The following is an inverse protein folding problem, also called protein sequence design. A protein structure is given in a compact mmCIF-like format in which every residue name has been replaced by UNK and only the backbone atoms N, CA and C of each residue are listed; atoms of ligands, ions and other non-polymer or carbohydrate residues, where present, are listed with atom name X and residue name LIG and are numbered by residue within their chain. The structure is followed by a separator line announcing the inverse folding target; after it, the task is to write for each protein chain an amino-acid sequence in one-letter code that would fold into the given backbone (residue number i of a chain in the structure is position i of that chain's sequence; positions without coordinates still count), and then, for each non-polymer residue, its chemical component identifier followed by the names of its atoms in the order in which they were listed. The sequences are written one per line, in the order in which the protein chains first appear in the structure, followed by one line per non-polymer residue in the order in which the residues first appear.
data_IF_062610782475
#
_entry.id   IF_062610782475
#
_cell.length_a   1.000
_cell.length_b   1.000
_cell.length_c   1.000
_cell.angle_alpha   90.00
_cell.angle_beta   90.00
_cell.angle_gamma   90.00
#
_symmetry.space_group_name_H-M   'P 1'
#
loop_
_entity.id
_entity.type
_entity.pdbx_description
1 polymer ?
#
# COMPACT_ATOMS: atom_id res chain seq x y z
N UNK A 1 -9.02 2.44 -18.52
CA UNK A 1 -9.06 3.85 -18.48
C UNK A 1 -10.01 4.11 -19.56
N UNK A 2 -9.80 3.51 -21.04
CA UNK A 2 -10.62 3.88 -22.09
C UNK A 2 -11.74 3.79 -21.57
N UNK A 3 -12.33 2.48 -21.56
CA UNK A 3 -13.40 1.77 -22.09
C UNK A 3 -14.68 2.58 -20.64
N UNK A 4 -14.02 3.01 -19.71
CA UNK A 4 -14.48 3.37 -17.99
C UNK A 4 -14.71 4.95 -17.97
N UNK A 5 -14.09 5.88 -19.12
CA UNK A 5 -14.02 7.55 -19.50
C UNK A 5 -13.68 7.92 -17.69
N UNK A 6 -13.99 8.93 -17.94
CA UNK A 6 -13.34 10.29 -16.26
C UNK A 6 -14.32 9.29 -15.22
N UNK A 7 -15.34 9.96 -16.14
CA UNK A 7 -16.70 9.50 -15.02
C UNK A 7 -16.33 8.05 -13.63
N UNK A 8 -16.22 7.13 -14.82
CA UNK A 8 -16.65 5.59 -14.38
C UNK A 8 -15.34 5.25 -13.57
N UNK A 9 -13.63 5.88 -13.88
CA UNK A 9 -12.26 5.60 -13.36
C UNK A 9 -12.84 6.78 -11.85
N UNK A 10 -13.72 7.87 -12.46
CA UNK A 10 -13.54 8.49 -10.57
C UNK A 10 -14.29 7.90 -10.06
N UNK A 11 -15.59 7.00 -10.34
CA UNK A 11 -16.31 6.10 -9.41
C UNK A 11 -15.39 4.93 -9.02
N UNK A 12 -14.52 4.58 -9.90
CA UNK A 12 -13.94 3.12 -9.67
C UNK A 12 -13.09 4.23 -8.75
N UNK A 13 -12.51 4.55 -8.44
CA UNK A 13 -11.53 4.63 -7.48
C UNK A 13 -11.96 5.25 -6.22
N UNK A 14 -13.10 6.09 -6.26
CA UNK A 14 -14.32 5.77 -4.86
C UNK A 14 -14.10 4.90 -3.99
N UNK A 15 -14.82 3.83 -5.21
CA UNK A 15 -15.09 2.35 -4.59
C UNK A 15 -13.77 1.87 -4.17
N UNK A 16 -12.66 1.83 -5.03
CA UNK A 16 -11.45 1.84 -4.22
C UNK A 16 -10.97 2.04 -3.18
N UNK A 17 -11.04 3.44 -2.87
CA UNK A 17 -11.23 3.70 -1.20
C UNK A 17 -11.77 3.43 -0.14
N UNK A 18 -13.06 3.21 -0.51
CA UNK A 18 -14.06 2.40 0.76
C UNK A 18 -13.31 0.87 0.71
N UNK A 19 -12.96 0.24 -0.16
CA UNK A 19 -12.64 -1.27 -0.12
C UNK A 19 -11.28 -1.65 0.51
N UNK A 20 -10.53 -0.55 0.47
CA UNK A 20 -8.77 -0.35 0.49
C UNK A 20 -9.03 -0.05 2.46
N UNK A 21 -9.96 0.50 3.07
CA UNK A 21 -10.16 0.87 4.35
C UNK A 21 -10.34 -0.66 4.66
N UNK A 22 -11.57 -1.43 3.90
CA UNK A 22 -12.16 -2.93 4.58
C UNK A 22 -10.86 -4.21 3.99
N UNK A 23 -10.44 -3.74 3.62
CA UNK A 23 -8.91 -4.84 3.27
C UNK A 23 -7.90 -4.54 4.25
N UNK A 24 -7.53 -3.37 4.75
CA UNK A 24 -6.48 -2.99 5.75
C UNK A 24 -7.00 -3.65 7.01
N UNK A 25 -8.59 -3.30 7.43
CA UNK A 25 -9.24 -4.30 8.20
C UNK A 25 -8.82 -5.70 8.36
N UNK A 26 -9.01 -6.32 7.07
CA UNK A 26 -8.51 -8.15 6.89
C UNK A 26 -7.17 -8.31 6.87
N UNK A 27 -6.31 -7.45 6.46
CA UNK A 27 -5.16 -8.54 6.12
C UNK A 27 -4.18 -7.35 6.82
N UNK A 28 -3.68 -5.96 6.98
CA UNK A 28 -2.72 -5.65 7.42
C UNK A 28 -1.95 -6.31 8.91
N UNK A 29 -2.42 -6.65 10.00
CA UNK A 29 -2.09 -6.94 11.31
C UNK A 29 -1.17 -8.30 10.79
N UNK A 30 -2.56 -9.45 10.23
CA UNK A 30 -2.32 -10.37 9.97
C UNK A 30 -1.42 -10.84 9.42
N UNK A 31 -1.13 -10.05 8.17
CA UNK A 31 0.50 -10.58 7.47
C UNK A 31 1.71 -10.45 8.30
N UNK A 32 1.85 -9.45 9.02
CA UNK A 32 3.10 -9.23 9.72
C UNK A 32 2.85 -9.94 10.92
N UNK A 33 1.48 -10.26 11.45
CA UNK A 33 1.32 -11.39 12.55
C UNK A 33 2.13 -12.83 12.06
N UNK A 34 1.14 -12.70 11.13
CA UNK A 34 2.00 -14.14 10.32
C UNK A 34 3.41 -14.68 9.60
N UNK A 35 4.09 -13.48 9.41
CA UNK A 35 5.35 -13.54 9.56
C UNK A 35 6.47 -14.14 10.38
N UNK A 36 5.95 -12.97 12.04
CA UNK A 36 6.74 -13.22 12.91
C UNK A 36 6.50 -14.16 13.57
N UNK A 37 4.91 -14.47 13.79
CA UNK A 37 5.08 -15.71 14.98
C UNK A 37 4.92 -17.30 13.96
N UNK A 38 5.54 -17.17 12.65
CA UNK A 38 5.30 -18.17 12.16
C UNK A 38 7.39 -18.26 12.21
N UNK A 39 7.76 -17.47 12.07
CA UNK A 39 9.34 -17.43 12.42
C UNK A 39 9.69 -17.70 13.66
N UNK A 40 9.20 -17.52 14.34
CA UNK A 40 9.31 -18.11 15.88
C UNK A 40 8.89 -19.26 16.52
N UNK A 41 7.38 -19.52 15.78
CA UNK A 41 7.55 -21.13 16.01
C UNK A 41 7.77 -22.34 15.11
N UNK A 42 8.33 -22.19 14.04
CA UNK A 42 9.25 -22.64 12.96
C UNK A 42 11.25 -22.85 13.81
N UNK A 43 11.40 -21.98 14.66
CA UNK A 43 12.61 -21.94 15.14
C UNK A 43 12.47 -22.79 16.82
N UNK A 44 11.16 -23.10 16.83
CA UNK A 44 10.45 -23.75 18.30
C UNK A 44 10.54 -25.28 18.16
N UNK A 45 9.79 -25.55 16.81
CA UNK A 45 9.59 -26.80 16.34
C UNK A 45 8.31 -27.07 15.22
N UNK A 46 8.67 -28.43 14.31
CA UNK A 46 7.39 -28.31 13.46
C UNK A 46 5.61 -28.42 13.81
N UNK A 47 5.55 -29.23 14.87
CA UNK A 47 4.19 -29.36 15.43
C UNK A 47 3.63 -28.20 15.78
N UNK A 48 4.20 -27.44 16.76
CA UNK A 48 3.79 -26.10 17.46
C UNK A 48 3.84 -24.83 15.65
N UNK A 49 4.39 -25.12 14.84
CA UNK A 49 4.17 -24.20 13.83
C UNK A 49 3.39 -24.58 12.92
N UNK A 50 3.17 -25.84 12.82
CA UNK A 50 1.60 -25.98 11.99
C UNK A 50 0.51 -26.05 12.87
N UNK A 51 0.76 -26.12 13.79
CA UNK A 51 -0.77 -25.80 15.25
C UNK A 51 -0.69 -23.96 15.33
N UNK A 52 0.08 -23.34 14.82
CA UNK A 52 0.08 -21.73 14.60
C UNK A 52 -0.69 -21.67 13.14
N UNK A 53 0.21 -22.55 12.32
CA UNK A 53 -0.27 -21.28 10.84
C UNK A 53 -2.08 -21.83 11.06
N UNK A 54 -2.33 -23.18 11.15
CA UNK A 54 -3.54 -23.56 11.16
C UNK A 54 -4.88 -22.08 11.30
N UNK A 55 -4.37 -21.83 13.15
CA UNK A 55 -4.91 -20.93 14.02
C UNK A 55 -5.04 -19.19 13.14
N UNK A 56 -3.94 -19.47 12.88
CA UNK A 56 -3.58 -17.61 12.06
C UNK A 56 -4.30 -17.77 10.69
N UNK A 57 -4.72 -18.96 10.08
CA UNK A 57 -5.43 -19.71 8.93
C UNK A 57 -6.97 -19.12 9.15
N UNK A 58 -7.23 -19.37 10.34
CA UNK A 58 -8.63 -19.90 11.09
C UNK A 58 -9.14 -18.06 11.57
N UNK A 59 -8.31 -17.70 12.18
CA UNK A 59 -8.12 -16.00 12.24
C UNK A 59 -8.46 -14.88 10.83
N UNK A 60 -7.67 -15.20 10.12
CA UNK A 60 -7.32 -14.67 9.42
C UNK A 60 -8.69 -14.56 8.62
N UNK A 61 -8.93 -16.01 8.21
CA UNK A 61 -10.82 -16.09 7.28
C UNK A 61 -11.97 -15.36 7.96
N UNK A 62 -11.49 -15.82 9.69
CA UNK A 62 -12.57 -15.16 10.67
C UNK A 62 -12.52 -13.34 10.59
N UNK A 63 -11.13 -12.64 10.34
CA UNK A 63 -11.51 -11.20 9.90
C UNK A 63 -11.81 -10.72 8.67
N UNK A 64 -11.30 -11.95 7.49
CA UNK A 64 -11.91 -11.83 6.49
C UNK A 64 -13.25 -11.49 6.09
N UNK A 65 -13.95 -12.83 6.79
CA UNK A 65 -15.25 -12.65 6.62
C UNK A 65 -15.88 -11.85 7.31
N UNK A 66 -15.76 -11.10 8.54
CA UNK A 66 -16.18 -10.35 9.19
C UNK A 66 -15.64 -9.03 8.37
N UNK A 67 -14.79 -8.97 7.32
CA UNK A 67 -14.59 -7.56 7.14
C UNK A 67 -15.81 -7.34 5.41
N UNK A 68 -15.73 -8.60 4.83
CA UNK A 68 -16.69 -8.86 4.24
C UNK A 68 -18.19 -8.92 4.58
N UNK A 69 -18.47 -9.75 5.55
CA UNK A 69 -20.16 -9.05 6.04
C UNK A 69 -20.11 -7.69 6.17
N UNK A 70 -19.06 -7.13 7.14
CA UNK A 70 -19.03 -5.57 7.21
C UNK A 70 -19.93 -4.71 5.98
N UNK A 71 -18.54 -4.83 5.13
CA UNK A 71 -18.50 -4.20 3.87
C UNK A 71 -19.64 -4.27 2.91
N UNK A 72 -20.27 -5.54 2.79
CA UNK A 72 -21.04 -5.80 2.11
C UNK A 72 -22.83 -5.58 2.97
N UNK A 73 -22.92 -5.53 4.24
CA UNK A 73 -23.98 -4.67 4.57
C UNK A 73 -24.11 -3.53 4.82
N UNK A 74 -22.85 -2.92 5.02
CA UNK A 74 -22.71 -1.49 4.93
C UNK A 74 -22.70 -0.51 3.20
N UNK A 75 -22.31 -1.52 2.37
CA UNK A 75 -22.56 -0.96 0.94
C UNK A 75 -23.30 0.28 0.28
N UNK A 76 -24.30 -0.41 0.47
CA UNK A 76 -25.52 0.44 0.62
C UNK A 76 -26.10 1.77 1.14
N UNK A 77 -25.31 1.83 2.85
CA UNK A 77 -24.93 3.28 3.24
C UNK A 77 -24.21 3.91 2.66
N UNK A 78 -22.57 2.76 2.61
CA UNK A 78 -21.28 3.62 2.11
C UNK A 78 -21.71 4.68 0.90
N UNK A 79 -22.93 3.45 -0.33
CA UNK A 79 -22.65 3.84 -1.51
C UNK A 79 -23.87 5.87 -1.41
N UNK A 80 -24.75 5.75 -0.60
CA UNK A 80 -25.57 6.78 -0.41
C UNK A 80 -24.69 7.75 0.17
N UNK A 81 -24.24 7.73 1.55
CA UNK A 81 -24.41 8.78 2.63
C UNK A 81 -22.59 9.01 2.17
N UNK A 82 -21.75 8.41 1.84
CA UNK A 82 -20.40 8.03 1.93
C UNK A 82 -19.69 8.39 0.65
N UNK A 83 -20.09 7.78 -0.32
CA UNK A 83 -20.01 7.72 -1.97
C UNK A 83 -20.76 9.34 -2.86
N UNK A 84 -22.25 9.08 -1.91
CA UNK A 84 -23.35 9.73 -2.91
C UNK A 84 -23.41 9.23 -4.35
N UNK A 85 -23.84 8.20 -4.48
CA UNK A 85 -23.55 7.47 -5.85
C UNK A 85 -23.73 6.24 -5.46
N UNK A 86 -25.40 6.14 -5.57
CA UNK A 86 -25.94 4.79 -5.39
C UNK A 86 -25.54 3.35 -6.11
N UNK A 87 -24.91 3.80 -7.44
CA UNK A 87 -24.27 2.83 -8.95
C UNK A 87 -23.52 2.06 -8.46
N UNK A 88 -22.49 2.89 -7.04
CA UNK A 88 -21.36 2.12 -6.20
C UNK A 88 -21.76 0.76 -5.41
N UNK A 89 -23.16 0.81 -4.91
CA UNK A 89 -23.33 -0.09 -3.55
C UNK A 89 -23.32 -1.60 -4.70
N UNK A 90 -23.44 -2.00 -5.63
CA UNK A 90 -23.00 -2.93 -6.66
C UNK A 90 -21.70 -3.62 -6.24
N UNK A 91 -20.82 -2.78 -6.76
CA UNK A 91 -19.62 -2.89 -7.51
C UNK A 91 -18.87 -3.36 -5.59
N UNK A 92 -19.43 -2.54 -4.79
CA UNK A 92 -19.00 -2.30 -3.23
C UNK A 92 -19.49 -4.27 -2.60
N UNK A 93 -20.88 -4.47 -3.00
CA UNK A 93 -21.02 -5.38 -2.70
C UNK A 93 -20.38 -6.66 -3.03
N UNK A 94 -19.58 -7.22 -4.67
CA UNK A 94 -19.42 -7.89 -5.31
C UNK A 94 -17.97 -7.76 -5.02
N UNK A 95 -16.76 -6.48 -4.55
CA UNK A 95 -15.73 -6.85 -4.32
C UNK A 95 -15.73 -7.40 -3.04
N UNK A 96 -16.33 -7.30 -1.98
CA UNK A 96 -16.40 -7.76 -0.41
C UNK A 96 -16.09 -9.22 -0.30
N UNK A 97 -16.75 -9.83 -1.93
CA UNK A 97 -16.09 -11.42 -1.69
C UNK A 97 -15.03 -12.40 -1.73
N UNK A 98 -13.93 -11.15 -2.13
CA UNK A 98 -12.21 -10.84 -2.57
C UNK A 98 -11.73 -11.14 -0.72
N UNK A 99 -12.39 -10.66 0.33
CA UNK A 99 -11.88 -10.28 1.05
C UNK A 99 -11.30 -11.60 1.85
N UNK A 100 -12.21 -12.63 2.47
CA UNK A 100 -11.41 -13.98 3.18
C UNK A 100 -10.06 -14.13 2.43
N UNK A 101 -10.36 -14.41 0.82
CA UNK A 101 -9.38 -14.71 -0.08
C UNK A 101 -7.89 -14.10 0.45
N UNK A 102 -8.50 -12.95 0.16
CA UNK A 102 -7.01 -12.03 0.68
C UNK A 102 -6.27 -12.05 2.14
N UNK A 103 -7.12 -12.35 3.07
CA UNK A 103 -6.67 -12.91 4.74
C UNK A 103 -6.07 -14.04 4.31
N UNK A 104 -7.06 -15.28 3.88
CA UNK A 104 -6.22 -16.54 3.74
C UNK A 104 -4.53 -16.07 3.46
N UNK A 105 -4.59 -15.62 2.04
CA UNK A 105 -3.11 -15.30 1.27
C UNK A 105 -2.17 -14.55 1.82
N UNK A 106 -2.47 -13.46 2.32
CA UNK A 106 -1.79 -12.77 3.59
C UNK A 106 -1.24 -13.72 4.61
N UNK A 107 -2.01 -14.82 5.46
CA UNK A 107 -0.93 -15.65 6.18
C UNK A 107 -0.36 -16.83 4.97
N UNK A 108 -0.82 -16.80 4.21
CA UNK A 108 -0.23 -18.06 3.19
C UNK A 108 1.89 -17.58 2.79
N UNK A 109 1.71 -16.07 2.58
CA UNK A 109 2.62 -15.49 1.94
C UNK A 109 3.57 -15.16 3.21
N UNK A 110 2.58 -15.02 4.74
CA UNK A 110 3.64 -14.67 5.92
C UNK A 110 4.48 -16.02 6.20
N UNK A 111 3.76 -17.20 5.92
CA UNK A 111 4.27 -18.07 5.99
C UNK A 111 5.33 -18.70 4.85
N UNK A 112 5.48 -18.10 3.84
CA UNK A 112 6.78 -18.72 2.50
C UNK A 112 8.05 -17.71 3.30
N UNK A 113 7.69 -16.09 3.62
CA UNK A 113 8.15 -15.36 3.99
C UNK A 113 8.84 -15.58 5.38
N UNK A 114 8.41 -16.07 6.36
CA UNK A 114 9.48 -16.94 7.17
C UNK A 114 10.28 -18.25 7.08
N UNK A 115 9.81 -18.52 5.95
CA UNK A 115 10.79 -19.62 6.04
C UNK A 115 11.74 -19.63 4.59
N UNK A 116 11.66 -17.92 3.81
CA UNK A 116 12.81 -17.33 3.10
C UNK A 116 12.52 -18.07 1.95
N UNK A 117 11.40 -18.14 1.49
CA UNK A 117 10.36 -18.97 0.15
C UNK A 117 9.93 -18.27 -0.66
N UNK A 118 10.30 -17.45 -1.11
CA UNK A 118 9.65 -15.64 -1.76
C UNK A 118 9.15 -16.24 -3.28
N UNK A 119 9.18 -17.52 -3.98
CA UNK A 119 9.14 -17.63 -5.40
C UNK A 119 7.25 -18.01 -5.51
N UNK A 120 6.77 -19.20 -4.12
CA UNK A 120 5.83 -18.83 -4.45
C UNK A 120 4.45 -18.12 -4.45
N UNK A 121 5.37 -16.42 -3.38
CA UNK A 121 4.54 -15.40 -3.56
C UNK A 121 4.61 -14.54 -4.53
N UNK A 122 5.86 -14.47 -5.46
CA UNK A 122 5.80 -13.96 -6.69
C UNK A 122 5.11 -14.86 -8.22
N UNK A 123 5.40 -15.82 -8.04
CA UNK A 123 4.61 -16.44 -8.82
C UNK A 123 2.55 -16.33 -8.50
N UNK A 124 2.56 -16.22 -7.33
CA UNK A 124 0.75 -16.30 -7.21
C UNK A 124 0.85 -15.03 -7.21
N UNK A 125 1.40 -13.85 -7.05
CA UNK A 125 1.25 -12.43 -7.86
C UNK A 125 1.05 -12.29 -8.86
N UNK A 126 2.04 -13.10 -9.91
CA UNK A 126 2.15 -13.13 -11.23
C UNK A 126 0.81 -13.22 -12.22
N UNK A 127 0.38 -14.46 -11.89
CA UNK A 127 -1.07 -15.22 -11.87
C UNK A 127 -2.13 -14.25 -11.55
N UNK A 128 -2.08 -13.82 -10.32
CA UNK A 128 -3.18 -12.80 -10.11
C UNK A 128 -3.19 -11.71 -11.04
N UNK A 129 -2.08 -11.24 -11.24
CA UNK A 129 -2.26 -9.57 -12.43
C UNK A 129 -2.96 -10.67 -13.54
N UNK A 130 -2.48 -11.61 -14.09
CA UNK A 130 -2.62 -12.23 -15.63
C UNK A 130 -4.15 -12.47 -15.39
N UNK A 131 -4.28 -13.04 -14.74
CA UNK A 131 -5.57 -13.42 -14.46
C UNK A 131 -6.70 -11.74 -14.43
N UNK A 132 -6.38 -11.06 -13.55
CA UNK A 132 -7.29 -10.37 -13.66
C UNK A 132 -7.44 -9.64 -14.31
N UNK A 133 -5.95 -9.17 -15.49
CA UNK A 133 -6.10 -8.63 -16.99
C UNK A 133 -6.97 -8.63 -17.22
N UNK A 134 -6.64 -10.36 -17.66
CA UNK A 134 -7.23 -11.18 -18.84
C UNK A 134 -8.90 -10.93 -18.70
N UNK A 135 -9.85 -10.96 -17.19
CA UNK A 135 -10.79 -11.01 -17.05
C UNK A 135 -11.79 -9.48 -16.95
N UNK A 136 -10.82 -8.48 -16.69
CA UNK A 136 -10.65 -7.41 -16.97
C UNK A 136 -11.38 -7.61 -18.64
N UNK A 137 -10.34 -7.54 -19.69
CA UNK A 137 -10.07 -7.17 -21.20
C UNK A 137 -11.27 -8.21 -21.35
N UNK A 138 -11.44 -9.38 -21.06
CA UNK A 138 -12.72 -10.01 -21.43
C UNK A 138 -13.94 -9.10 -21.03
N UNK A 139 -14.22 -8.91 -19.72
CA UNK A 139 -15.34 -8.20 -19.26
C UNK A 139 -15.60 -7.06 -20.21
N UNK A 140 -14.89 -6.28 -20.42
CA UNK A 140 -14.47 -5.30 -21.22
C UNK A 140 -15.14 -4.85 -22.72
N UNK A 141 -14.10 -6.05 -23.53
CA UNK A 141 -14.75 -6.47 -24.65
C UNK A 141 -15.82 -6.74 -25.02
N UNK A 142 -15.92 -7.62 -24.45
CA UNK A 142 -16.75 -9.07 -24.72
C UNK A 142 -18.26 -8.76 -23.98
N UNK A 143 -18.23 -8.49 -22.90
CA UNK A 143 -19.15 -8.49 -21.91
C UNK A 143 -20.18 -7.27 -22.26
N UNK A 144 -21.58 -7.49 -22.65
CA UNK A 144 -22.31 -6.04 -22.92
C UNK A 144 -23.05 -5.02 -21.73
N UNK A 145 -22.15 -4.78 -20.90
CA UNK A 145 -22.12 -3.80 -19.62
C UNK A 145 -22.37 -2.35 -20.63
N UNK A 146 -23.97 -2.28 -20.68
CA UNK A 146 -24.11 -1.26 -20.86
C UNK A 146 -24.12 0.30 -20.25
N UNK A 147 -24.04 0.18 -18.97
CA UNK A 147 -23.69 1.02 -18.10
C UNK A 147 -21.99 1.57 -17.54
N UNK A 148 -21.96 2.41 -17.03
CA UNK A 148 -20.49 2.81 -16.53
C UNK A 148 -20.76 1.88 -14.73
N UNK A 149 -21.94 1.81 -14.36
CA UNK A 149 -21.30 0.83 -13.05
C UNK A 149 -21.32 -0.68 -13.34
N UNK A 150 -22.22 -1.42 -14.72
CA UNK A 150 -22.12 -2.27 -14.42
C UNK A 150 -20.12 -3.01 -15.00
N UNK A 151 -19.84 -1.90 -15.67
CA UNK A 151 -18.53 -2.33 -15.92
C UNK A 151 -17.54 -2.19 -15.04
N UNK A 152 -17.65 -0.71 -14.02
CA UNK A 152 -16.71 -1.02 -12.74
C UNK A 152 -17.26 -2.10 -11.62
N UNK A 153 -18.15 -2.59 -11.44
CA UNK A 153 -18.56 -3.59 -11.15
C UNK A 153 -18.15 -5.03 -11.33
N UNK A 154 -17.32 -5.26 -12.80
CA UNK A 154 -17.39 -6.13 -13.66
C UNK A 154 -15.76 -6.20 -13.16
N UNK A 155 -15.02 -4.96 -13.41
CA UNK A 155 -13.57 -4.59 -12.87
C UNK A 155 -13.21 -5.49 -11.35
N UNK A 156 -14.28 -4.70 -10.74
CA UNK A 156 -14.02 -5.39 -9.15
C UNK A 156 -14.25 -6.67 -9.00
N UNK A 157 -15.33 -7.39 -9.86
CA UNK A 157 -15.40 -8.62 -9.59
C UNK A 157 -14.03 -9.31 -9.99
N UNK A 158 -13.21 -9.23 -11.11
CA UNK A 158 -12.03 -9.37 -11.81
C UNK A 158 -11.38 -9.90 -10.42
N UNK A 159 -11.29 -8.66 -9.83
CA UNK A 159 -10.43 -8.40 -9.11
C UNK A 159 -10.74 -9.21 -7.21
N UNK A 160 -12.22 -9.75 -7.08
CA UNK A 160 -12.25 -10.83 -6.13
C UNK A 160 -12.10 -12.58 -6.49
N UNK A 161 -12.19 -12.41 -8.04
CA UNK A 161 -11.87 -13.84 -8.76
C UNK A 161 -10.34 -13.99 -8.70
N UNK A 162 -9.59 -12.53 -8.90
CA UNK A 162 -8.36 -12.95 -9.09
C UNK A 162 -7.38 -13.13 -7.49
N UNK A 163 -8.37 -12.36 -6.57
CA UNK A 163 -7.72 -12.81 -5.44
C UNK A 163 -7.47 -14.63 -4.89
N UNK A 164 -9.16 -14.86 -5.21
CA UNK A 164 -9.47 -16.74 -4.81
C UNK A 164 -8.26 -17.16 -5.46
N UNK A 165 -8.12 -17.16 -6.97
CA UNK A 165 -6.81 -17.84 -8.10
C UNK A 165 -5.67 -17.91 -7.18
N UNK A 166 -5.26 -16.91 -6.98
CA UNK A 166 -4.10 -15.92 -5.79
C UNK A 166 -3.94 -16.63 -4.11
N UNK A 167 -5.22 -16.84 -4.03
CA UNK A 167 -4.96 -17.96 -2.52
C UNK A 167 -5.20 -19.78 -2.69
N UNK A 168 -5.57 -19.97 -4.13
CA UNK A 168 -5.45 -21.09 -4.11
C UNK A 168 -4.21 -21.72 -4.84
N UNK A 169 -3.30 -21.08 -5.55
CA UNK A 169 -2.15 -21.05 -5.75
C UNK A 169 -1.26 -21.35 -4.87
N UNK A 170 -1.22 -20.33 -3.70
CA UNK A 170 -0.97 -20.13 -2.42
C UNK A 170 -1.04 -21.85 -1.39
N UNK A 171 -2.34 -22.44 -1.66
CA UNK A 171 -2.30 -23.31 -0.80
C UNK A 171 -1.80 -24.80 -1.89
N UNK A 172 -1.92 -24.24 -3.22
CA UNK A 172 -1.18 -25.91 -3.95
C UNK A 172 0.13 -25.99 -3.30
N UNK A 173 1.15 -24.54 -3.48
CA UNK A 173 2.88 -24.70 -3.24
C UNK A 173 2.42 -24.94 -1.55
N UNK A 174 1.28 -25.02 -0.95
CA UNK A 174 1.27 -24.95 0.70
C UNK A 174 1.21 -26.25 0.80
N UNK A 175 -0.01 -27.35 0.05
CA UNK A 175 0.12 -28.56 0.05
C UNK A 175 1.68 -29.14 0.05
N UNK A 176 1.99 -28.44 -1.05
CA UNK A 176 3.77 -29.59 -1.23
C UNK A 176 4.53 -29.14 -0.51
N UNK A 177 4.44 -28.36 0.23
CA UNK A 177 5.24 -27.85 0.87
C UNK A 177 5.13 -28.05 2.60
N UNK A 178 3.79 -28.36 2.91
CA UNK A 178 3.43 -28.52 4.01
C UNK A 178 4.45 -30.17 4.36
N UNK A 179 4.40 -31.19 3.60
CA UNK A 179 5.18 -32.25 4.22
C UNK A 179 6.39 -31.73 4.32
N UNK A 180 7.20 -31.03 3.48
CA UNK A 180 8.21 -30.44 3.92
C UNK A 180 8.76 -30.07 4.81
N UNK A 181 8.01 -29.66 5.44
CA UNK A 181 7.70 -28.15 6.61
C UNK A 181 7.77 -28.85 8.04
N UNK A 182 6.28 -29.64 7.76
CA UNK A 182 5.82 -30.60 9.27
C UNK A 182 6.21 -31.92 9.76
N UNK A 183 6.40 -32.25 8.68
CA UNK A 183 6.47 -34.03 8.12
C UNK A 183 5.40 -34.44 8.53
N UNK A 184 4.95 -35.63 9.37
CA UNK A 184 3.89 -36.44 9.81
C UNK A 184 3.67 -36.09 10.85
N UNK A 185 4.04 -34.74 11.70
CA UNK A 185 3.73 -34.53 12.78
C UNK A 185 2.24 -33.64 12.97
N UNK A 186 1.70 -34.18 13.76
CA UNK A 186 0.12 -33.80 14.51
C UNK A 186 0.01 -32.47 14.99
N UNK A 187 -0.27 -31.73 14.28
CA UNK A 187 -0.61 -30.00 15.14
C UNK A 187 -0.86 -29.92 16.31
N UNK A 188 0.44 -29.19 17.25
CA UNK A 188 0.12 -29.29 18.90
C UNK A 188 -0.31 -27.86 19.22
N UNK A 189 -1.12 -27.69 19.75
CA UNK A 189 -1.41 -26.54 20.66
C UNK A 189 -0.21 -25.51 20.72
N UNK A 190 0.24 -24.36 19.78
CA UNK A 190 1.26 -23.58 20.92
C UNK A 190 0.90 -23.00 21.75
N UNK A 191 1.49 -22.24 22.90
CA UNK A 191 1.09 -21.67 24.36
C UNK A 191 0.86 -20.64 23.85
N UNK A 192 -0.35 -20.00 24.41
CA UNK A 192 -1.17 -18.77 24.46
C UNK A 192 -0.83 -17.92 23.16
N UNK A 193 -1.58 -19.16 21.63
CA UNK A 193 -1.51 -18.10 20.71
C UNK A 193 -2.14 -16.72 20.24
N UNK A 194 -3.82 -17.04 21.08
CA UNK A 194 -4.44 -15.77 20.87
C UNK A 194 -4.03 -14.75 21.60
N UNK A 195 -3.26 -14.37 22.72
CA UNK A 195 -2.62 -13.91 23.14
C UNK A 195 -1.49 -12.58 22.53
N UNK A 196 -0.68 -13.35 22.09
CA UNK A 196 0.65 -13.58 21.25
C UNK A 196 0.06 -12.89 20.04
N UNK A 197 -1.13 -13.15 19.22
CA UNK A 197 -1.68 -12.66 18.32
C UNK A 197 -1.86 -11.67 18.49
N UNK A 198 -2.82 -11.39 19.36
CA UNK A 198 -3.19 -9.84 19.80
C UNK A 198 -2.41 -8.78 20.48
N UNK A 199 -1.08 -9.48 21.09
CA UNK A 199 -0.89 -8.36 21.48
C UNK A 199 0.45 -7.87 20.02
N UNK A 200 0.26 -8.31 18.58
CA UNK A 200 0.75 -7.98 17.83
C UNK A 200 0.02 -7.39 16.65
N UNK A 201 -1.71 -8.30 16.13
CA UNK A 201 -2.37 -7.15 15.61
C UNK A 201 -2.78 -5.89 16.51
N UNK A 202 -3.05 -6.01 17.19
CA UNK A 202 -3.31 -4.61 17.82
C UNK A 202 -3.02 -3.20 17.80
N UNK A 203 -1.45 -3.02 17.86
CA UNK A 203 -0.80 -1.69 17.70
C UNK A 203 -0.22 -1.62 16.26
N UNK A 204 -0.63 -2.65 15.35
CA UNK A 204 -0.61 -2.84 14.03
C UNK A 204 -1.67 -2.48 12.97
N UNK A 205 -2.08 -2.91 13.37
CA UNK A 205 -3.73 -2.60 12.99
C UNK A 205 -4.51 -1.21 13.17
N UNK A 206 -4.35 -0.86 14.69
CA UNK A 206 -4.37 0.50 15.03
C UNK A 206 -4.13 1.61 14.06
N UNK A 207 -2.66 1.95 13.96
CA UNK A 207 -2.55 2.47 13.24
C UNK A 207 -2.49 2.65 11.81
N UNK A 208 -2.64 1.57 10.97
CA UNK A 208 -2.59 1.42 9.73
C UNK A 208 -4.19 1.56 9.34
N UNK A 209 -5.27 1.05 10.36
CA UNK A 209 -6.99 1.54 10.26
C UNK A 209 -7.08 3.29 9.99
N UNK A 210 -6.21 3.89 11.19
CA UNK A 210 -6.23 5.09 11.48
C UNK A 210 -6.11 5.82 10.03
N UNK A 211 -4.54 5.51 9.94
CA UNK A 211 -4.00 5.82 8.36
C UNK A 211 -5.33 5.58 6.90
N UNK A 212 -5.41 4.47 6.72
CA UNK A 212 -6.57 4.04 6.05
C UNK A 212 -7.50 5.14 6.00
N UNK A 213 -8.04 5.33 7.23
CA UNK A 213 -9.38 5.83 7.74
C UNK A 213 -8.92 7.34 7.17
N UNK A 214 -8.26 8.05 7.13
CA UNK A 214 -8.18 9.32 6.85
C UNK A 214 -7.54 9.51 5.62
N UNK A 215 -6.98 8.38 4.44
CA UNK A 215 -6.80 8.15 3.06
C UNK A 215 -8.42 8.29 2.67
N UNK A 216 -9.28 7.42 3.11
CA UNK A 216 -10.64 7.41 2.52
C UNK A 216 -11.02 8.59 3.00
N UNK A 217 -11.45 9.25 3.73
CA UNK A 217 -12.01 10.55 4.27
C UNK A 217 -11.42 11.18 3.31
N UNK A 218 -10.29 11.67 3.02
CA UNK A 218 -9.42 12.50 1.55
C UNK A 218 -10.60 12.10 0.50
N UNK A 219 -9.86 10.65 -0.01
CA UNK A 219 -10.68 10.60 -1.22
C UNK A 219 -12.41 10.71 -1.32
N UNK A 220 -12.99 10.50 -0.21
CA UNK A 220 -14.71 11.47 -0.57
C UNK A 220 -15.03 12.66 -0.45
N UNK A 221 -13.73 13.58 0.50
CA UNK A 221 -13.94 14.97 0.38
C UNK A 221 -13.71 15.75 -1.02
N UNK A 222 -12.98 14.73 -1.58
CA UNK A 222 -12.20 15.74 -2.97
C UNK A 222 -13.58 16.02 -3.47
N UNK A 223 -14.20 14.92 -4.42
CA UNK A 223 -15.60 15.31 -5.52
C UNK A 223 -16.64 15.81 -4.39
N UNK A 224 -16.39 15.73 -2.86
CA UNK A 224 -17.58 16.15 -2.35
C UNK A 224 -17.57 17.65 -2.74
N UNK A 225 -16.28 18.18 -1.87
CA UNK A 225 -15.92 20.50 -2.27
C UNK A 225 -15.90 20.55 -3.56
N UNK A 226 -15.52 19.34 -4.44
CA UNK A 226 -15.37 19.64 -6.19
C UNK A 226 -16.75 19.51 -6.59
N UNK A 227 -17.98 19.22 -5.90
CA UNK A 227 -19.08 19.72 -6.56
C UNK A 227 -19.72 20.80 -5.91
N UNK A 228 -19.35 21.30 -5.24
CA UNK A 228 -19.71 22.65 -4.84
C UNK A 228 -19.55 23.62 -5.74
N UNK A 229 -18.00 23.38 -6.22
CA UNK A 229 -17.63 24.35 -7.56
C UNK A 229 -17.94 24.51 -8.30
N UNK A 230 -18.68 23.18 -8.79
CA UNK A 230 -19.13 23.05 -9.77
C UNK A 230 -20.64 22.45 -10.04
N UNK A 231 -21.24 23.29 -9.15
CA UNK A 231 -22.52 23.18 -9.39
C UNK A 231 -23.30 23.58 -10.81
N UNK A 232 -22.60 24.69 -11.22
CA UNK A 232 -22.56 25.58 -12.83
C UNK A 232 -22.27 25.06 -14.06
N UNK A 233 -21.27 23.74 -13.84
CA UNK A 233 -20.92 23.17 -14.83
C UNK A 233 -20.86 21.26 -14.84
N UNK A 234 -22.34 20.73 -14.24
CA UNK A 234 -22.38 19.71 -14.48
C UNK A 234 -22.59 18.76 -13.04
N UNK A 235 -22.02 19.62 -11.85
CA UNK A 235 -22.26 19.29 -10.72
C UNK A 235 -21.27 17.92 -10.13
N UNK A 236 -22.12 16.84 -10.24
CA UNK A 236 -21.47 15.66 -8.87
C UNK A 236 -20.57 14.90 -10.58
N UNK A 237 -21.07 14.80 -10.98
CA UNK A 237 -20.75 13.96 -12.41
C UNK A 237 -19.40 14.40 -12.71
N UNK A 238 -19.35 15.82 -13.24
CA UNK A 238 -18.00 16.48 -13.67
C UNK A 238 -17.08 16.40 -12.26
N UNK A 239 -17.42 16.72 -11.13
CA UNK A 239 -16.34 16.89 -10.14
C UNK A 239 -15.85 14.89 -9.98
N UNK A 240 -16.63 14.22 -10.04
CA UNK A 240 -16.91 12.75 -10.23
C UNK A 240 -14.96 12.29 -10.94
N UNK A 241 -15.66 12.87 -12.90
CA UNK A 241 -15.01 12.86 -13.97
C UNK A 241 -13.52 13.58 -13.97
N UNK A 242 -13.30 14.62 -12.99
CA UNK A 242 -11.98 15.75 -12.79
C UNK A 242 -11.56 15.02 -12.14
N UNK A 243 -11.82 14.29 -10.38
CA UNK A 243 -11.40 13.50 -9.81
C UNK A 243 -10.64 11.92 -10.72
N UNK A 244 -11.86 11.78 -10.87
CA UNK A 244 -11.07 10.21 -12.22
C UNK A 244 -10.30 10.29 -13.05
N UNK A 245 -10.00 11.15 -13.56
CA UNK A 245 -9.15 11.74 -14.39
C UNK A 245 -7.69 12.29 -13.58
N UNK A 246 -7.59 12.37 -12.91
CA UNK A 246 -6.34 13.04 -12.06
C UNK A 246 -6.14 11.57 -11.12
N UNK A 247 -6.75 10.87 -10.75
CA UNK A 247 -6.45 9.75 -9.31
C UNK A 247 -6.41 8.48 -10.21
N UNK A 248 -6.73 8.13 -11.11
CA UNK A 248 -7.31 7.02 -11.67
C UNK A 248 -6.51 6.95 -13.40
N UNK A 249 -6.01 8.28 -14.02
CA UNK A 249 -5.20 8.48 -15.09
C UNK A 249 -4.44 9.00 -14.83
N UNK A 250 -3.41 10.33 -14.51
CA UNK A 250 -2.39 10.83 -14.25
C UNK A 250 -1.62 10.58 -13.62
N UNK A 251 -1.94 10.25 -11.90
CA UNK A 251 -1.41 9.46 -10.64
C UNK A 251 -0.50 8.47 -11.09
N UNK A 252 -1.00 7.73 -11.47
CA UNK A 252 -0.63 6.35 -12.02
C UNK A 252 0.23 6.22 -12.87
N UNK A 253 0.41 6.99 -13.98
CA UNK A 253 0.95 7.39 -14.90
C UNK A 253 2.54 8.02 -14.18
N UNK A 254 1.95 9.33 -13.33
CA UNK A 254 3.62 9.78 -12.79
C UNK A 254 3.80 8.84 -11.87
N UNK A 255 3.22 8.03 -11.13
CA UNK A 255 3.95 7.20 -10.26
C UNK A 255 4.62 5.94 -10.84
N UNK A 256 4.47 5.55 -12.24
CA UNK A 256 4.58 4.65 -13.38
C UNK A 256 6.10 4.59 -12.71
N UNK A 257 6.88 5.53 -12.84
CA UNK A 257 8.50 5.61 -13.45
C UNK A 257 8.76 5.50 -11.70
N UNK A 258 8.37 5.87 -10.94
CA UNK A 258 8.96 4.97 -9.46
C UNK A 258 9.47 3.87 -9.06
N UNK A 259 8.65 3.00 -9.86
CA UNK A 259 8.55 1.53 -9.60
C UNK A 259 9.76 1.10 -9.59
N UNK A 260 10.93 1.99 -10.60
CA UNK A 260 12.02 1.62 -10.96
C UNK A 260 13.14 1.69 -10.00
N UNK A 261 12.64 2.65 -9.22
CA UNK A 261 13.57 3.55 -7.67
C UNK A 261 13.05 3.23 -6.73
N UNK A 262 11.35 2.21 -6.76
CA UNK A 262 11.40 1.57 -5.53
C UNK A 262 11.67 0.23 -5.33
N UNK A 263 12.87 -0.21 -6.46
CA UNK A 263 13.12 -1.55 -6.51
C UNK A 263 14.72 -1.46 -6.36
N UNK A 264 15.16 -0.11 -6.24
CA UNK A 264 16.66 -0.01 -5.95
C UNK A 264 16.50 0.88 -4.64
N UNK A 265 15.55 1.48 -4.28
CA UNK A 265 15.03 1.10 -2.54
C UNK A 265 15.31 -0.06 -2.11
N UNK A 266 14.65 -1.14 -2.23
CA UNK A 266 14.35 -2.33 -1.42
C UNK A 266 15.74 -3.21 -1.49
N UNK A 267 16.61 -2.39 -2.39
CA UNK A 267 18.38 -3.21 -2.15
C UNK A 267 19.32 -2.62 -1.61
N UNK A 268 18.71 -0.90 -1.60
CA UNK A 268 19.67 -0.07 -0.76
C UNK A 268 19.10 -0.36 0.74
N UNK A 269 17.94 -0.64 1.13
CA UNK A 269 17.16 -0.52 2.55
C UNK A 269 18.31 -1.34 3.70
N UNK A 270 18.65 -2.91 3.08
CA UNK A 270 19.29 -4.02 4.37
C UNK A 270 20.73 -3.04 4.54
N UNK A 271 21.51 -2.22 3.44
CA UNK A 271 22.70 -1.40 3.36
C UNK A 271 22.40 -0.26 4.26
N UNK A 272 21.87 0.66 4.47
CA UNK A 272 21.37 1.80 5.09
C UNK A 272 20.80 1.19 6.44
N UNK A 273 20.41 -0.04 6.98
CA UNK A 273 20.07 -0.92 8.35
C UNK A 273 21.20 -1.43 8.67
N UNK A 274 22.51 -2.14 7.67
CA UNK A 274 23.43 -2.41 9.05
C UNK A 274 24.43 -1.53 8.93
N UNK A 275 24.91 -0.20 8.06
CA UNK A 275 25.61 0.84 7.94
C UNK A 275 25.42 1.79 9.61
N UNK A 276 23.52 1.43 9.59
CA UNK A 276 22.84 2.19 10.78
C UNK A 276 23.70 1.70 12.38
N UNK A 277 23.06 0.27 12.26
CA UNK A 277 23.48 -0.40 12.99
C UNK A 277 25.14 -0.54 13.47
N UNK A 278 26.19 -0.51 13.10
CA UNK A 278 27.65 -0.48 12.77
C UNK A 278 27.75 1.02 13.01
N UNK A 279 26.93 2.04 13.41
CA UNK A 279 27.32 3.65 13.25
C UNK A 279 28.19 3.93 12.66
N UNK A 280 28.74 3.11 11.26
CA UNK A 280 29.51 3.86 9.84
C UNK A 280 28.32 4.68 9.58
N UNK A 281 28.68 6.00 10.18
CA UNK A 281 28.04 7.05 9.55
C UNK A 281 28.51 7.86 8.81
N UNK A 282 29.54 7.87 8.01
CA UNK A 282 30.53 8.12 6.90
C UNK A 282 29.76 7.39 5.80
N UNK A 283 29.70 5.78 5.87
CA UNK A 283 29.14 5.31 4.98
C UNK A 283 27.26 5.42 4.89
N UNK A 284 26.85 5.60 5.60
CA UNK A 284 25.40 6.07 5.87
C UNK A 284 25.04 7.23 5.55
N UNK A 285 26.03 8.16 5.55
CA UNK A 285 26.05 9.29 4.44
C UNK A 285 26.10 9.33 3.23
N UNK A 286 27.01 8.54 2.53
CA UNK A 286 27.48 8.41 1.46
C UNK A 286 26.02 7.59 0.38
N UNK A 287 25.47 6.56 1.07
CA UNK A 287 24.10 5.93 0.77
C UNK A 287 23.16 6.84 0.25
N UNK A 288 23.07 7.89 1.59
CA UNK A 288 21.75 8.20 1.75
C UNK A 288 21.84 9.76 0.66
N UNK A 289 23.10 10.31 0.12
CA UNK A 289 23.74 11.23 -0.77
C UNK A 289 23.35 10.83 -1.93
N UNK A 290 23.82 9.77 -2.39
CA UNK A 290 23.98 8.84 -3.77
C UNK A 290 22.15 8.38 -4.40
N UNK A 291 21.65 7.81 -3.21
CA UNK A 291 20.09 7.74 -3.00
C UNK A 291 19.45 9.01 -3.48
N UNK A 292 19.60 10.05 -2.86
CA UNK A 292 18.61 10.98 -3.00
C UNK A 292 19.22 12.05 -4.23
N UNK A 293 20.27 11.78 -4.66
CA UNK A 293 20.89 12.18 -6.12
C UNK A 293 20.40 11.59 -7.12
N UNK A 294 20.51 10.45 -7.13
CA UNK A 294 20.19 9.06 -8.14
C UNK A 294 18.82 9.48 -8.54
N UNK A 295 17.67 9.86 -7.18
CA UNK A 295 16.32 10.42 -7.52
C UNK A 295 16.10 11.03 -7.62
N UNK A 296 16.87 12.57 -7.36
CA UNK A 296 16.28 13.32 -7.97
C UNK A 296 16.76 13.91 -9.12
N UNK A 297 17.66 13.25 -9.62
CA UNK A 297 18.17 13.25 -11.22
C UNK A 297 17.29 12.68 -11.85
N UNK A 298 16.84 11.49 -11.40
CA UNK A 298 15.57 10.56 -12.43
C UNK A 298 14.43 11.12 -12.33
N UNK A 299 13.72 11.87 -10.95
CA UNK A 299 12.66 12.24 -10.86
C UNK A 299 12.35 13.81 -11.63
N UNK A 300 14.00 14.38 -11.59
CA UNK A 300 13.74 15.87 -12.59
C UNK A 300 13.50 15.42 -14.13
N UNK A 301 14.34 14.18 -14.68
CA UNK A 301 14.28 13.87 -15.83
C UNK A 301 12.89 13.48 -16.30
N UNK A 302 12.18 12.27 -15.52
CA UNK A 302 10.75 11.96 -15.59
C UNK A 302 9.33 13.16 -15.79
N UNK A 303 10.42 14.02 -14.59
CA UNK A 303 9.40 15.32 -14.29
C UNK A 303 9.01 16.40 -15.74
N UNK A 304 10.46 16.49 -15.84
CA UNK A 304 10.77 17.22 -17.43
C UNK A 304 9.62 16.30 -18.67
N UNK A 305 9.88 15.14 -18.80
CA UNK A 305 9.40 14.22 -19.83
C UNK A 305 7.86 14.80 -19.69
N UNK A 306 7.51 14.44 -18.32
CA UNK A 306 5.74 14.65 -18.46
C UNK A 306 5.37 16.18 -18.66
N UNK A 307 6.18 17.42 -18.15
CA UNK A 307 5.64 18.46 -18.48
C UNK A 307 5.76 18.84 -20.12
N UNK A 308 6.97 18.41 -20.88
CA UNK A 308 6.60 18.41 -22.09
C UNK A 308 5.72 17.74 -22.76
N UNK A 309 5.68 16.18 -22.53
CA UNK A 309 4.82 15.41 -23.70
C UNK A 309 3.95 14.99 -22.58
N UNK A 310 2.97 15.33 -21.38
CA UNK A 310 1.99 14.90 -20.59
C UNK A 310 1.12 14.82 -21.21
N UNK A 311 1.09 16.18 -21.97
CA UNK A 311 -0.59 16.10 -22.89
C UNK A 311 -0.59 15.25 -24.36
N UNK A 312 0.41 15.06 -25.16
CA UNK A 312 0.51 14.28 -26.26
C UNK A 312 0.53 12.54 -25.62
N UNK A 313 1.21 12.58 -24.46
CA UNK A 313 1.13 10.80 -23.88
C UNK A 313 -0.34 10.93 -23.36
N UNK A 314 -1.04 11.88 -22.50
CA UNK A 314 -2.42 11.42 -22.28
C UNK A 314 -3.63 11.19 -23.00
N UNK A 315 -3.36 11.74 -24.23
CA UNK A 315 -4.25 11.77 -25.51
C UNK A 315 -4.44 10.22 -26.07
N UNK A 316 -2.82 10.05 -26.10
CA UNK A 316 -2.91 8.71 -26.69
C UNK A 316 -3.04 7.74 -25.78
N UNK A 317 -2.40 7.68 -25.05
CA UNK A 317 -2.66 7.01 -23.56
C UNK A 317 -4.22 6.65 -23.53
N UNK A 318 -5.08 7.76 -23.23
CA UNK A 318 -6.30 7.75 -22.30
C UNK A 318 -7.36 8.66 -23.19
N UNK A 319 -7.05 8.80 -23.90
CA UNK A 319 -8.40 9.66 -24.76
C UNK A 319 -8.58 11.37 -24.34
N UNK A 320 -7.74 11.53 -23.20
CA UNK A 320 -8.24 12.66 -22.12
C UNK A 320 -7.18 13.67 -22.15
N UNK A 321 -7.70 15.14 -22.34
CA UNK A 321 -7.13 16.42 -22.28
C UNK A 321 -7.38 16.70 -20.87
N UNK A 322 -7.57 16.40 -20.01
CA UNK A 322 -7.70 16.12 -18.46
C UNK A 322 -7.02 16.02 -17.85
N UNK A 323 -6.36 14.60 -18.25
CA UNK A 323 -5.32 13.86 -17.66
C UNK A 323 -3.69 14.49 -18.26
N UNK A 324 -3.78 15.17 -19.63
CA UNK A 324 -2.81 16.16 -20.11
C UNK A 324 -2.21 16.88 -19.29
N UNK A 325 -3.61 17.73 -18.92
CA UNK A 325 -3.28 19.23 -18.30
C UNK A 325 -2.32 18.75 -16.76
N UNK A 326 -3.11 17.98 -16.40
CA UNK A 326 -2.39 17.13 -14.41
C UNK A 326 -1.49 16.37 -14.77
N UNK A 327 -0.72 15.85 -15.63
CA UNK A 327 0.34 15.18 -15.93
C UNK A 327 1.51 16.80 -16.17
N UNK A 328 0.78 17.43 -16.94
CA UNK A 328 2.21 18.77 -17.17
C UNK A 328 2.20 19.43 -15.81
N UNK A 329 0.88 19.61 -15.25
CA UNK A 329 1.25 20.88 -13.87
C UNK A 329 1.88 19.90 -12.83
N UNK A 330 2.00 18.60 -12.65
CA UNK A 330 2.24 17.26 -11.49
C UNK A 330 3.73 16.88 -12.26
N UNK A 331 4.48 17.36 -13.42
CA UNK A 331 5.17 16.77 -13.56
C UNK A 331 6.46 17.73 -12.88
N UNK A 332 6.73 18.88 -12.85
CA UNK A 332 7.46 19.53 -11.85
C UNK A 332 7.73 19.24 -10.29
N UNK A 333 6.46 19.03 -10.29
CA UNK A 333 6.22 17.90 -8.15
C UNK A 333 7.15 16.79 -8.15
N UNK A 334 7.06 16.13 -9.25
CA UNK A 334 7.48 14.64 -9.71
C UNK A 334 9.12 14.53 -8.40
N UNK A 335 9.75 15.45 -8.64
CA UNK A 335 11.30 14.96 -7.78
C UNK A 335 10.87 15.55 -6.04
N UNK A 336 10.15 15.74 -5.88
CA UNK A 336 9.54 16.27 -4.19
C UNK A 336 8.63 14.99 -4.06
N UNK A 337 8.02 14.77 -4.74
CA UNK A 337 6.78 13.21 -4.69
C UNK A 337 7.96 12.03 -4.25
N UNK A 338 8.63 11.78 -5.35
CA UNK A 338 9.99 10.61 -5.09
C UNK A 338 10.49 10.91 -4.19
N UNK A 339 11.07 11.83 -3.92
CA UNK A 339 12.05 12.31 -3.00
C UNK A 339 11.81 11.86 -1.97
N UNK A 340 10.35 11.98 -1.10
CA UNK A 340 9.25 12.15 0.18
C UNK A 340 9.61 10.43 0.09
N UNK A 341 9.17 9.85 -1.51
CA UNK A 341 8.63 8.19 -0.99
C UNK A 341 9.81 7.57 -0.34
N UNK A 342 11.34 7.64 -0.55
CA UNK A 342 13.01 7.79 -0.98
C UNK A 342 13.20 7.58 0.47
N UNK A 343 13.28 8.83 1.20
CA UNK A 343 13.33 8.75 2.24
C UNK A 343 12.83 8.23 3.14
N UNK A 344 11.18 8.40 2.98
CA UNK A 344 10.15 7.87 3.90
C UNK A 344 10.73 6.07 3.76
N UNK A 345 11.46 5.20 3.04
CA UNK A 345 11.72 4.19 3.09
C UNK A 345 13.03 4.47 3.42
N UNK A 346 14.00 4.85 3.56
CA UNK A 346 15.52 5.47 4.34
C UNK A 346 15.21 5.55 5.94
N UNK A 347 13.94 6.21 6.59
CA UNK A 347 13.65 6.17 7.86
C UNK A 347 12.82 4.80 8.29
N UNK A 348 12.18 4.39 7.53
CA UNK A 348 11.99 2.83 8.07
C UNK A 348 12.88 1.51 8.40
N UNK A 349 13.94 1.71 7.30
CA UNK A 349 15.39 1.29 7.30
C UNK A 349 16.17 1.42 8.70
N UNK A 350 16.21 2.60 8.57
CA UNK A 350 16.80 3.54 10.38
C UNK A 350 15.89 2.70 11.39
N UNK A 351 15.13 2.16 11.07
CA UNK A 351 13.93 1.71 12.27
C UNK A 351 12.94 3.24 12.93
N UNK A 352 12.96 4.01 12.47
CA UNK A 352 12.32 5.60 12.43
C UNK A 352 10.82 5.24 12.15
N UNK A 353 10.59 4.32 12.12
CA UNK A 353 8.77 3.80 11.96
C UNK A 353 7.93 4.67 13.09
N UNK A 354 7.95 4.96 13.71
CA UNK A 354 7.38 5.79 14.75
C UNK A 354 7.32 7.39 14.22
N UNK A 355 8.23 7.81 13.94
CA UNK A 355 8.69 9.14 13.61
C UNK A 355 7.94 9.31 12.19
N UNK A 356 7.96 8.84 11.00
CA UNK A 356 7.25 8.20 9.79
C UNK A 356 5.82 8.34 10.27
N UNK A 357 5.59 7.40 10.84
CA UNK A 357 3.69 7.35 10.89
C UNK A 357 3.24 9.04 11.53
N UNK A 358 4.08 8.88 12.84
CA UNK A 358 3.21 10.25 12.89
C UNK A 358 3.60 11.95 11.82
N UNK A 359 4.42 11.58 11.13
CA UNK A 359 4.49 12.63 10.13
C UNK A 359 3.44 12.30 9.28
N UNK A 360 3.41 11.22 8.61
CA UNK A 360 1.95 10.78 7.51
C UNK A 360 0.60 11.16 8.16
N UNK A 361 0.41 10.76 9.63
CA UNK A 361 -0.88 11.70 9.87
C UNK A 361 -1.00 13.00 9.96
N UNK A 362 0.43 13.54 10.30
CA UNK A 362 0.08 15.25 10.26
C UNK A 362 -0.29 15.72 8.81
N UNK A 363 0.70 14.69 7.76
CA UNK A 363 0.33 14.84 6.43
C UNK A 363 -0.73 14.84 5.96
N UNK A 364 -1.61 13.36 6.67
CA UNK A 364 -3.29 13.13 6.26
C UNK A 364 -4.31 14.25 6.86
N UNK A 365 -3.59 15.23 7.93
CA UNK A 365 -4.55 15.79 8.70
C UNK A 365 -4.33 17.27 7.66
N UNK A 366 -3.60 17.89 7.34
CA UNK A 366 -3.17 18.75 5.86
C UNK A 366 -3.44 18.90 5.55
N UNK A 367 -3.62 17.83 4.22
CA UNK A 367 -4.25 17.47 3.03
C UNK A 367 -5.74 17.57 3.33
N UNK A 368 -6.16 16.87 4.13
CA UNK A 368 -7.94 16.94 4.64
C UNK A 368 -8.39 18.64 4.81
N UNK A 369 -7.17 19.38 5.63
CA UNK A 369 -7.36 20.75 6.03
C UNK A 369 -7.62 21.40 4.61
N UNK A 370 -6.34 20.95 3.95
CA UNK A 370 -6.15 21.65 2.28
C UNK A 370 -7.07 21.30 1.75
N UNK A 371 -8.18 20.04 1.73
CA UNK A 371 -9.19 19.98 0.61
C UNK A 371 -10.25 21.12 1.21
N UNK A 372 -10.81 20.94 2.13
CA UNK A 372 -11.83 21.79 2.85
C UNK A 372 -11.83 23.07 2.64
N UNK A 373 -10.35 23.77 2.72
CA UNK A 373 -10.40 25.50 2.74
C UNK A 373 -9.83 25.37 1.30
N UNK A 374 -9.25 24.71 0.43
CA UNK A 374 -9.01 24.91 -0.97
C UNK A 374 -9.73 24.77 -2.04
N UNK A 375 -10.42 23.47 -1.97
CA UNK A 375 -11.24 22.91 -3.15
C UNK A 375 -12.60 23.97 -3.64
N UNK A 376 -13.22 24.29 -2.25
CA UNK A 376 -14.52 25.19 -2.72
C UNK A 376 -13.88 26.70 -3.53
N UNK A 377 -12.86 26.84 -2.99
CA UNK A 377 -12.59 28.23 -3.86
C UNK A 377 -11.68 27.87 -5.03
N UNK A 378 -10.58 26.57 -5.28
CA UNK A 378 -9.95 27.19 -6.06
C UNK A 378 -10.26 26.26 -7.45
N UNK A 379 -11.50 24.85 -6.87
CA UNK A 379 -11.45 23.79 -6.98
C UNK A 379 -10.12 22.69 -7.78
N UNK A 380 -10.24 22.06 -8.55
CA UNK A 380 -9.46 21.18 -8.51
C UNK A 380 -8.14 21.59 -8.95
N UNK A 381 -7.51 23.04 -9.23
CA UNK A 381 -6.41 23.84 -8.95
C UNK A 381 -5.85 23.68 -7.24
N UNK A 382 -6.80 24.07 -6.96
CA UNK A 382 -6.37 23.83 -5.37
C UNK A 382 -6.13 22.61 -4.70
N UNK A 383 -6.68 21.57 -5.17
CA UNK A 383 -6.11 20.31 -4.77
C UNK A 383 -4.83 20.15 -5.50
N UNK A 384 -4.37 20.21 -6.83
CA UNK A 384 -3.25 20.03 -6.94
C UNK A 384 -2.12 21.23 -6.25
N UNK A 385 -2.45 21.93 -5.66
CA UNK A 385 -1.62 22.78 -4.23
C UNK A 385 -1.56 22.23 -3.48
N UNK A 386 -2.66 21.30 -2.86
CA UNK A 386 -2.94 20.53 -1.49
C UNK A 386 -1.66 19.18 -1.87
N UNK A 387 -1.73 19.01 -2.98
CA UNK A 387 -0.37 17.43 -3.10
C UNK A 387 1.11 18.13 -3.25
N UNK A 388 1.39 19.47 -3.60
CA UNK A 388 2.30 19.84 -3.45
C UNK A 388 2.93 20.16 -2.45
N UNK A 389 2.31 21.08 -1.67
CA UNK A 389 2.35 21.28 0.08
C UNK A 389 2.46 20.50 0.45
N UNK A 390 1.21 19.50 0.38
CA UNK A 390 1.53 18.00 1.29
C UNK A 390 3.23 17.24 1.03
N UNK A 391 3.64 17.07 0.03
CA UNK A 391 4.87 16.45 -0.52
C UNK A 391 6.07 17.17 -0.22
N UNK A 392 6.11 18.42 -0.21
CA UNK A 392 6.94 19.42 0.30
C UNK A 392 7.04 19.58 1.94
N UNK A 393 5.71 19.33 2.76
CA UNK A 393 5.76 19.07 4.20
C UNK A 393 6.82 17.67 4.65
N UNK A 394 5.81 16.84 4.13
CA UNK A 394 6.32 15.72 4.30
C UNK A 394 8.16 15.37 3.99
N UNK A 395 8.16 15.85 2.95
CA UNK A 395 9.93 15.73 2.48
C UNK A 395 10.82 16.33 3.17
N UNK A 396 10.45 18.07 3.89
CA UNK A 396 10.59 18.90 4.78
C UNK A 396 10.76 18.21 5.96
N UNK A 397 10.05 17.32 6.91
CA UNK A 397 9.87 16.88 7.92
C UNK A 397 10.65 15.80 8.18
N UNK A 398 10.71 14.77 7.04
CA UNK A 398 11.41 13.00 7.04
C UNK A 398 12.88 13.50 6.39
N UNK A 399 13.47 14.98 5.96
CA UNK A 399 14.93 15.45 6.03
C UNK A 399 15.21 15.92 7.23
N UNK A 400 14.42 16.20 7.68
CA UNK A 400 15.17 17.58 8.70
C UNK A 400 15.28 16.30 10.48
N UNK A 401 14.26 15.26 10.28
CA UNK A 401 14.97 14.29 11.44
C UNK A 401 15.75 13.15 10.93
N UNK A 402 15.97 13.08 9.47
CA UNK A 402 16.94 11.85 9.17
C UNK A 402 18.70 12.29 9.37
N UNK A 403 19.34 11.57 9.67
CA UNK A 403 20.35 12.24 9.62
C UNK A 403 21.18 12.88 8.28
N UNK A 404 21.47 14.46 9.06
CA UNK A 404 21.98 15.22 8.18
C UNK A 404 23.58 14.48 7.14
N UNK A 405 23.68 14.78 5.73
CA UNK A 405 24.36 14.42 5.04
C UNK A 405 25.89 14.38 5.55
N UNK A 406 26.03 15.08 6.82
CA UNK A 406 27.18 14.78 8.04
C UNK A 406 27.18 14.03 8.59
N UNK A 407 26.19 13.32 8.97
CA UNK A 407 25.89 11.76 9.57
C UNK A 407 26.04 12.64 11.14
N UNK A 408 25.36 14.07 11.49
CA UNK A 408 25.01 14.64 12.43
C UNK A 408 23.16 14.85 12.37
N UNK A 409 22.82 13.79 13.44
CA UNK A 409 21.03 14.44 13.66
C UNK A 409 20.99 14.93 15.11
N UNK A 410 20.53 16.52 14.94
CA UNK A 410 20.03 17.04 15.67
C UNK A 410 18.97 16.87 17.12
N UNK A 411 18.61 15.85 16.90
CA UNK A 411 18.02 15.13 18.07
C UNK A 411 18.79 13.60 18.46
N UNK A 412 19.74 13.88 17.87
CA UNK A 412 20.04 12.27 18.95
C UNK A 412 21.23 12.50 20.11
N UNK A 413 21.03 13.41 20.58
CA UNK A 413 22.23 13.97 21.49
C UNK A 413 21.30 13.75 23.24
N UNK A 414 20.02 13.46 23.21
CA UNK A 414 18.98 13.14 24.37
C UNK A 414 18.43 11.88 24.60
N UNK A 415 19.53 10.58 24.11
CA UNK A 415 18.83 9.07 24.49
C UNK A 415 19.91 8.42 25.60
N UNK A 416 19.97 7.93 26.67
CA UNK A 416 20.44 7.37 27.62
C UNK A 416 20.82 6.30 26.65
N UNK A 417 22.24 5.24 27.04
CA UNK A 417 22.41 4.01 26.80
C UNK A 417 21.55 3.57 27.26
N UNK A 418 20.54 2.63 26.40
CA UNK A 418 19.62 1.68 26.57
C UNK A 418 20.75 0.43 26.67
N UNK A 419 20.86 -0.12 27.92
CA UNK A 419 22.02 -1.66 28.34
C UNK A 419 21.45 -2.29 27.39
N UNK A 420 22.77 -2.56 26.54
CA UNK A 420 22.63 -4.12 25.66
C UNK A 420 22.51 -5.30 26.32
N UNK A 421 21.33 -6.13 26.32
CA UNK A 421 21.53 -7.52 26.81
C UNK A 421 22.10 -8.52 26.12
N UNK A 422 23.26 -8.87 26.72
CA UNK A 422 23.92 -10.16 27.01
C UNK A 422 24.60 -10.48 24.68
N UNK A 423 25.95 -10.63 25.17
CA UNK A 423 26.92 -10.82 24.74
C UNK A 423 26.45 -12.45 23.76
N UNK A 424 26.60 -12.22 22.60
CA UNK A 424 26.63 -13.41 21.55
C UNK A 424 27.46 -14.89 21.67
N UNK A 425 26.91 -15.76 22.53
CA UNK A 425 27.35 -17.36 22.41
C UNK A 425 27.59 -17.56 21.11
N UNK A 426 29.07 -17.29 20.54
CA UNK A 426 29.67 -17.89 19.59
C UNK A 426 31.49 -17.86 20.17
N UNK A 427 31.75 -18.33 20.66
CA UNK A 427 33.32 -18.38 21.26
C UNK A 427 32.86 -19.59 21.64
N UNK A 428 33.39 -21.37 21.02
CA UNK A 428 33.85 -22.47 20.90
C UNK A 428 34.35 -23.03 20.09
N UNK A 429 35.82 -22.12 19.77
CA UNK A 429 36.96 -23.30 19.04
C UNK A 429 36.93 -24.48 19.67
N UNK A 430 36.89 -25.58 19.40
CA UNK A 430 37.22 -27.07 18.83
C UNK A 430 38.25 -27.39 17.95
N UNK A 431 39.60 -27.26 19.02
CA UNK A 431 41.09 -27.47 17.65
C UNK A 431 40.75 -29.27 17.46
N UNK A 432 40.90 -29.69 16.23
CA UNK A 432 41.08 -30.97 16.25
C UNK A 432 42.45 -31.81 17.22
N UNK A 433 41.89 -33.04 17.00
CA UNK A 433 42.80 -34.11 18.18
C UNK A 433 43.96 -34.25 17.06
N UNK A 434 44.85 -35.39 17.74
CA UNK A 434 46.13 -35.26 16.99
C UNK A 434 46.39 -36.46 15.60
#
# INVERSE_FOLDING_TARGET
ANALGGEGMGLYQLVLAVYALFVTLATAGVSVAATRLMAEELARGRAQARGMLVRLAGTGLLLGAAAMAAQYGLAGAAARWWLGDVRAAGALRVSAFGMPWMALSAVLRGFFIARRRVEPNVLSQLVEQSVRIGIIWYALEWGNAPDVSARCTAVLAATAVSEAVSACILLLFYRGEAVRAFGAEKARRPADPARRLWEILWPVEGGRCLASALHTAENMLVPACLTVCLLDAGGRSAAVAQYGSLKGMALPLLTFPFGLLGSLSVLLMPEITQAHIRGERARLGCLLDRMLRLTGCFSALAGALFWVWGEPLALLLYHSQEAGFYLRVLGPAMPLMYLESMVDGAMKGMGEQKAVFRYSLWDAVLRIAGVLLLLPRWGMKGFLWVILLSSAYTCQMNTAHGPDSSGRSRHWTAGSPTKSPASPIWAGGAAPPP
#
